data_IF_882453298899
#
_entry.id   IF_882453298899
#
_cell.length_a   1.000
_cell.length_b   1.000
_cell.length_c   1.000
_cell.angle_alpha   90.00
_cell.angle_beta   90.00
_cell.angle_gamma   90.00
#
_symmetry.space_group_name_H-M   'P 1'
#
loop_
_entity.id
_entity.type
_entity.pdbx_description
1 polymer ?
#
# COMPACT_ATOMS: atom_id res chain seq x y z
N UNK A 1 -10.01 17.99 -15.17
CA UNK A 1 -9.67 19.19 -14.52
C UNK A 1 -9.43 18.41 -12.89
N UNK A 2 -9.19 17.45 -12.48
CA UNK A 2 -8.71 17.03 -11.52
C UNK A 2 -7.05 16.46 -10.97
N UNK A 3 -6.29 17.07 -11.51
CA UNK A 3 -4.99 16.52 -11.08
C UNK A 3 -4.45 17.33 -9.58
N UNK A 4 -4.56 18.99 -9.63
CA UNK A 4 -4.01 19.72 -8.68
C UNK A 4 -4.87 19.48 -7.68
N UNK A 5 -5.98 19.17 -7.56
CA UNK A 5 -6.23 18.52 -5.74
C UNK A 5 -5.31 17.11 -5.11
N UNK A 6 -5.22 16.25 -5.87
CA UNK A 6 -4.07 15.32 -5.13
C UNK A 6 -2.81 15.65 -5.32
N UNK A 7 -2.13 16.52 -6.27
CA UNK A 7 -0.54 17.18 -5.33
C UNK A 7 -0.81 18.16 -4.61
N UNK A 8 -0.98 19.00 -4.30
CA UNK A 8 -1.33 19.58 -3.02
C UNK A 8 -1.95 18.69 -1.55
N UNK A 9 -2.85 17.94 -2.07
CA UNK A 9 -2.88 16.90 -0.73
C UNK A 9 -2.00 15.92 -0.35
N UNK A 10 -1.00 15.35 -1.31
CA UNK A 10 -0.57 14.63 -1.17
C UNK A 10 1.37 15.14 -0.62
N UNK A 11 1.35 17.03 -0.71
CA UNK A 11 2.31 18.03 -0.28
C UNK A 11 2.30 18.27 1.15
N UNK A 12 1.27 18.06 1.96
CA UNK A 12 0.49 18.41 3.16
C UNK A 12 0.75 17.32 3.80
N UNK A 13 0.53 16.23 3.66
CA UNK A 13 0.82 14.88 3.98
C UNK A 13 1.99 14.54 4.21
N UNK A 14 3.06 14.80 3.40
CA UNK A 14 4.35 14.55 3.33
C UNK A 14 5.14 15.77 4.23
N UNK A 15 4.33 17.19 4.65
CA UNK A 15 5.23 18.33 5.54
C UNK A 15 4.81 17.35 6.57
N UNK A 16 3.74 17.10 7.28
CA UNK A 16 2.83 16.53 8.19
C UNK A 16 3.96 15.37 8.81
N UNK A 17 4.03 14.16 7.70
CA UNK A 17 4.87 13.25 8.16
C UNK A 17 6.20 13.53 8.79
N UNK A 18 6.83 14.53 8.16
CA UNK A 18 8.33 15.14 8.59
C UNK A 18 8.18 15.74 9.49
N UNK A 19 6.83 16.26 9.69
CA UNK A 19 6.67 17.38 11.14
C UNK A 19 6.74 16.31 12.72
N UNK A 20 6.15 15.15 12.37
CA UNK A 20 5.60 13.79 12.93
C UNK A 20 7.50 13.40 13.17
N UNK A 21 8.02 13.38 12.38
CA UNK A 21 8.98 12.32 12.40
C UNK A 21 10.05 13.51 13.26
N UNK A 22 10.39 14.72 13.20
CA UNK A 22 10.99 15.99 13.85
C UNK A 22 10.78 15.65 15.31
N UNK A 23 9.79 16.13 15.62
CA UNK A 23 8.98 15.66 17.19
C UNK A 23 9.16 14.52 17.81
N UNK A 24 9.46 13.10 16.99
CA UNK A 24 9.48 12.00 17.55
C UNK A 24 11.32 11.85 17.62
N UNK A 25 12.19 12.46 17.56
CA UNK A 25 13.66 12.30 17.07
C UNK A 25 14.20 13.65 18.18
N UNK A 26 13.40 14.65 18.26
CA UNK A 26 13.70 15.45 19.10
C UNK A 26 13.34 14.89 20.69
N UNK A 27 11.74 14.21 21.37
CA UNK A 27 11.96 13.81 22.30
C UNK A 27 12.48 12.19 22.68
N UNK A 28 13.31 11.67 21.55
CA UNK A 28 13.55 10.38 21.68
C UNK A 28 14.97 11.10 22.42
N UNK A 29 15.71 12.25 21.70
CA UNK A 29 16.76 13.16 22.64
C UNK A 29 16.49 13.41 24.34
N UNK A 30 15.61 13.80 24.65
CA UNK A 30 15.20 14.47 25.93
C UNK A 30 15.35 12.66 26.46
N UNK A 31 14.28 11.77 26.31
CA UNK A 31 14.39 10.40 27.05
C UNK A 31 13.70 9.55 26.10
N UNK A 32 13.58 8.28 26.65
CA UNK A 32 13.43 7.45 25.57
C UNK A 32 11.91 7.13 25.51
N UNK A 33 11.23 6.73 24.04
CA UNK A 33 9.85 6.60 24.33
C UNK A 33 9.13 5.54 24.00
N UNK A 34 9.06 4.85 25.80
CA UNK A 34 9.00 3.51 26.02
C UNK A 34 7.04 3.11 25.43
N UNK A 35 6.23 4.02 25.55
CA UNK A 35 5.08 3.39 25.61
C UNK A 35 4.11 4.09 24.62
N UNK A 36 2.91 3.37 23.93
CA UNK A 36 1.80 3.78 22.66
C UNK A 36 1.50 4.97 23.11
N UNK A 37 1.34 5.63 24.91
CA UNK A 37 0.28 6.87 24.99
C UNK A 37 1.67 8.00 24.83
N UNK A 38 2.78 7.59 25.52
CA UNK A 38 3.71 8.80 25.27
C UNK A 38 4.05 9.01 23.33
N UNK A 39 4.25 8.06 22.57
CA UNK A 39 4.31 8.37 21.07
C UNK A 39 2.75 8.75 21.09
N UNK A 40 1.50 8.96 20.97
CA UNK A 40 0.20 9.15 20.65
C UNK A 40 0.52 11.04 21.40
N UNK A 41 0.89 11.29 22.00
CA UNK A 41 1.31 12.45 22.62
C UNK A 41 2.28 13.05 22.13
N UNK A 42 3.34 12.50 21.86
CA UNK A 42 4.35 13.03 20.70
C UNK A 42 3.83 13.51 19.17
N UNK A 43 3.01 12.83 18.81
CA UNK A 43 2.38 12.94 17.54
C UNK A 43 1.04 13.96 17.21
N UNK A 44 0.44 14.45 18.35
CA UNK A 44 -0.49 14.89 19.05
C UNK A 44 -0.38 16.41 18.67
N UNK A 45 1.16 16.60 19.37
CA UNK A 45 1.93 17.38 19.44
C UNK A 45 2.40 18.39 18.51
N UNK A 46 2.62 17.21 17.46
CA UNK A 46 3.07 17.92 15.99
C UNK A 46 1.58 17.72 15.00
N UNK A 47 0.70 17.86 15.25
CA UNK A 47 -0.11 17.68 14.10
C UNK A 47 -1.43 19.03 14.71
N UNK A 48 -1.47 20.66 14.02
CA UNK A 48 -2.46 21.24 14.17
C UNK A 48 -3.55 20.63 14.92
N UNK A 49 -4.16 21.17 15.71
CA UNK A 49 -5.92 20.58 16.54
C UNK A 49 -6.80 20.68 15.54
N UNK A 50 -6.37 21.87 14.21
CA UNK A 50 -7.80 21.95 13.40
C UNK A 50 -7.79 20.47 12.40
N UNK A 51 -6.19 19.58 12.20
CA UNK A 51 -6.15 18.45 11.16
C UNK A 51 -6.89 17.68 12.35
N UNK A 52 -6.53 17.81 14.05
CA UNK A 52 -7.11 15.99 14.73
C UNK A 52 -8.50 16.25 14.50
N UNK A 53 -9.33 17.40 14.72
CA UNK A 53 -10.64 17.48 14.61
C UNK A 53 -11.68 16.89 13.15
N UNK A 54 -11.29 16.69 12.08
CA UNK A 54 -11.17 16.55 10.86
C UNK A 54 -11.44 14.87 10.61
N UNK A 55 -10.53 14.73 11.41
CA UNK A 55 -9.27 12.96 10.86
C UNK A 55 -10.04 12.12 12.11
N UNK A 56 -9.89 10.53 12.05
CA UNK A 56 -9.72 9.21 12.91
C UNK A 56 -8.36 9.84 13.61
N UNK A 57 -8.33 8.49 14.14
CA UNK A 57 -7.20 8.81 15.62
C UNK A 57 -6.00 9.25 14.76
N UNK A 58 -5.07 10.04 15.06
CA UNK A 58 -4.32 11.07 14.66
C UNK A 58 -2.73 10.46 14.29
N UNK A 59 -2.73 9.13 15.47
CA UNK A 59 -1.50 8.53 15.27
C UNK A 59 -1.69 6.76 14.38
N UNK A 60 -3.18 6.13 14.02
CA UNK A 60 -2.94 5.34 13.50
C UNK A 60 -2.18 5.49 12.14
N UNK A 61 -2.28 6.05 11.41
CA UNK A 61 -1.21 6.20 9.83
C UNK A 61 0.50 6.16 10.76
N UNK A 62 0.46 6.31 11.64
CA UNK A 62 2.42 6.56 11.98
C UNK A 62 2.84 5.48 12.59
N UNK A 63 1.74 4.77 13.52
CA UNK A 63 1.95 3.50 13.80
C UNK A 63 1.63 2.38 12.87
N UNK A 64 0.71 2.45 11.85
CA UNK A 64 0.57 1.61 10.43
C UNK A 64 2.07 1.73 10.00
N UNK A 65 2.93 2.84 9.61
CA UNK A 65 4.00 2.94 8.98
C UNK A 65 5.43 2.66 9.59
N UNK A 66 5.17 2.26 11.18
CA UNK A 66 5.99 1.82 11.74
C UNK A 66 5.89 0.30 11.35
N UNK A 67 4.72 0.09 11.84
CA UNK A 67 4.55 -1.55 11.52
C UNK A 67 5.35 -1.85 10.63
N UNK A 68 5.24 -1.28 9.36
CA UNK A 68 5.08 -1.80 7.84
C UNK A 68 6.81 -1.74 7.70
N UNK A 69 7.50 -0.55 8.31
CA UNK A 69 9.05 -0.01 8.19
C UNK A 69 9.84 -1.50 8.92
N UNK A 70 9.44 -1.63 9.97
CA UNK A 70 9.48 -3.21 10.96
C UNK A 70 9.54 -4.02 10.77
N UNK A 71 8.39 -4.68 9.94
CA UNK A 71 8.28 -5.55 9.34
C UNK A 71 8.37 -5.95 8.06
N UNK A 72 9.10 -5.34 7.32
CA UNK A 72 9.40 -4.77 5.98
C UNK A 72 8.22 -5.36 4.96
N UNK A 73 7.15 -5.26 5.63
CA UNK A 73 5.75 -5.43 4.86
C UNK A 73 5.54 -5.44 3.35
N UNK A 74 5.90 -4.21 2.98
CA UNK A 74 5.67 -3.72 1.31
C UNK A 74 6.75 -4.74 0.33
N UNK A 75 8.44 -4.91 1.24
CA UNK A 75 9.24 -5.19 0.75
C UNK A 75 9.00 -6.71 0.68
N UNK A 76 9.16 -7.84 1.69
CA UNK A 76 8.60 -8.95 1.49
C UNK A 76 7.68 -9.04 0.49
N UNK A 77 6.48 -8.58 0.36
CA UNK A 77 5.47 -8.43 -0.66
C UNK A 77 5.95 -8.48 -1.80
N UNK A 78 6.93 -7.36 -2.20
CA UNK A 78 7.60 -7.49 -3.78
C UNK A 78 8.13 -8.71 -3.59
N UNK A 79 9.24 -8.59 -3.13
CA UNK A 79 10.50 -10.16 -2.97
C UNK A 79 9.42 -11.29 -3.78
N UNK A 80 8.61 -11.77 -2.81
CA UNK A 80 7.95 -12.53 -2.62
C UNK A 80 7.03 -13.01 -3.70
N UNK A 81 6.00 -12.15 -4.56
CA UNK A 81 5.27 -12.05 -5.22
C UNK A 81 5.61 -12.61 -6.88
N UNK A 82 6.32 -11.96 -7.16
CA UNK A 82 7.12 -12.72 -8.37
C UNK A 82 7.46 -14.13 -8.82
N UNK A 83 8.38 -14.61 -7.76
CA UNK A 83 8.58 -16.22 -6.89
C UNK A 83 7.19 -16.87 -6.77
N UNK A 84 6.08 -16.35 -6.27
CA UNK A 84 5.20 -17.11 -6.13
C UNK A 84 4.35 -17.24 -7.22
N UNK A 85 4.48 -16.33 -8.49
CA UNK A 85 3.58 -16.62 -9.91
C UNK A 85 5.08 -17.93 -10.40
N UNK A 86 6.27 -17.30 -10.38
CA UNK A 86 6.42 -18.96 -11.17
C UNK A 86 6.33 -19.74 -10.36
N UNK A 87 6.05 -20.26 -9.54
CA UNK A 87 5.56 -21.31 -8.42
C UNK A 87 4.35 -22.31 -9.24
N UNK A 88 3.63 -21.14 -9.80
CA UNK A 88 2.26 -21.49 -10.47
C UNK A 88 2.45 -22.54 -11.31
N UNK A 89 1.45 -23.63 -11.74
CA UNK A 89 1.16 -24.25 -12.81
C UNK A 89 0.57 -23.35 -13.75
N UNK A 90 0.56 -23.99 -15.25
CA UNK A 90 0.16 -23.57 -15.92
C UNK A 90 -1.87 -23.67 -15.36
N UNK A 91 -2.73 -22.47 -15.59
CA UNK A 91 -4.08 -22.36 -15.11
C UNK A 91 -4.01 -22.03 -14.12
N UNK A 92 -3.02 -22.35 -13.28
CA UNK A 92 -2.85 -21.80 -11.79
C UNK A 92 -3.64 -20.69 -11.74
N UNK A 93 -4.01 -20.52 -9.99
CA UNK A 93 -4.47 -18.75 -9.94
C UNK A 93 -4.41 -18.73 -8.77
N UNK A 94 -2.97 -17.36 -8.58
CA UNK A 94 -3.07 -16.54 -7.26
C UNK A 94 -3.97 -15.55 -6.49
N UNK A 95 -4.52 -15.79 -5.31
CA UNK A 95 -5.70 -14.66 -5.29
C UNK A 95 -4.67 -14.25 -3.61
N UNK A 96 -4.46 -12.84 -3.77
CA UNK A 96 -4.47 -11.73 -2.88
C UNK A 96 -5.48 -10.99 -2.21
N UNK A 97 -5.40 -11.14 -1.08
CA UNK A 97 -6.22 -10.12 -0.53
C UNK A 97 -5.29 -9.11 0.32
N UNK A 98 -5.12 -8.21 0.36
CA UNK A 98 -4.79 -6.53 0.51
C UNK A 98 -5.97 -5.92 1.34
N UNK A 99 -5.19 -5.23 2.67
CA UNK A 99 -6.24 -4.30 3.79
C UNK A 99 -5.83 -2.76 3.43
N UNK A 100 -4.47 -2.54 2.65
CA UNK A 100 -4.41 -1.01 2.82
C UNK A 100 -3.82 -0.80 1.41
N UNK A 101 -3.89 0.39 0.90
CA UNK A 101 -3.73 1.26 -0.36
C UNK A 101 -2.64 1.01 -0.99
N UNK A 102 -1.16 0.72 -0.41
CA UNK A 102 -0.14 0.48 -0.61
C UNK A 102 0.38 -1.06 -0.87
N UNK A 103 -0.02 -1.87 -0.46
CA UNK A 103 -0.21 -2.91 -0.67
C UNK A 103 -0.87 -3.79 -2.12
N UNK A 104 -2.15 -3.21 -2.10
CA UNK A 104 -3.21 -3.09 -3.08
C UNK A 104 -2.23 -2.70 -4.51
N UNK A 105 -1.36 -1.45 -4.25
CA UNK A 105 -0.61 -0.90 -5.58
C UNK A 105 0.44 -1.44 -5.90
N UNK A 106 0.86 -2.41 -5.22
CA UNK A 106 2.39 -3.25 -5.37
C UNK A 106 1.35 -4.70 -6.02
N UNK A 107 0.64 -5.27 -5.29
CA UNK A 107 0.31 -6.55 -6.09
C UNK A 107 -0.17 -6.50 -7.63
N UNK A 108 -1.63 -4.87 -8.09
CA UNK A 108 -2.20 -4.76 -8.93
C UNK A 108 -0.47 -4.36 -9.99
N UNK A 109 0.79 -3.50 -9.41
CA UNK A 109 2.30 -3.29 -10.21
C UNK A 109 2.31 -4.94 -10.79
N UNK A 110 2.49 -5.24 -10.32
CA UNK A 110 3.24 -7.00 -10.22
C UNK A 110 2.56 -7.49 -11.05
N UNK A 111 1.37 -7.69 -10.86
CA UNK A 111 0.19 -8.46 -11.46
C UNK A 111 0.44 -8.28 -13.51
N UNK A 112 0.06 -6.42 -13.29
CA UNK A 112 0.15 -6.29 -14.62
C UNK A 112 1.54 -6.49 -15.09
N UNK A 113 2.51 -6.05 -14.63
CA UNK A 113 4.05 -6.38 -15.00
C UNK A 113 4.24 -7.90 -16.18
N UNK A 114 3.97 -8.92 -15.10
CA UNK A 114 3.67 -10.02 -15.71
C UNK A 114 2.61 -10.66 -16.71
N UNK A 115 1.54 -9.76 -16.48
CA UNK A 115 0.73 -9.48 -17.78
C UNK A 115 1.26 -9.31 -19.12
N UNK A 116 1.94 -7.99 -18.78
CA UNK A 116 2.34 -7.32 -19.69
C UNK A 116 3.93 -7.00 -19.57
N UNK A 117 4.87 -7.26 -19.82
CA UNK A 117 6.18 -7.41 -19.69
C UNK A 117 6.56 -6.74 -20.11
N UNK A 118 6.49 -5.96 -21.37
CA UNK A 118 7.17 -5.86 -22.02
C UNK A 118 8.33 -4.19 -21.66
N UNK A 119 9.07 -3.70 -22.04
CA UNK A 119 10.06 -2.71 -21.13
C UNK A 119 10.24 -1.88 -22.66
N UNK A 120 9.68 -2.20 -23.74
CA UNK A 120 10.08 -1.14 -25.07
C UNK A 120 9.20 -0.39 -24.63
N UNK A 121 9.88 1.31 -25.41
CA UNK A 121 9.53 2.62 -25.59
C UNK A 121 8.16 2.70 -26.74
N UNK A 122 7.10 3.17 -25.93
CA UNK A 122 5.97 3.33 -26.65
C UNK A 122 5.51 3.62 -28.59
N UNK A 123 6.70 4.12 -28.52
CA UNK A 123 6.42 4.21 -30.33
C UNK A 123 7.32 3.53 -30.83
N UNK A 124 7.77 2.29 -30.36
CA UNK A 124 7.86 1.22 -31.05
C UNK A 124 7.33 0.48 -31.81
N UNK A 125 6.87 0.02 -33.06
CA UNK A 125 6.11 -0.55 -33.83
C UNK A 125 6.33 -2.32 -33.62
N UNK A 126 7.47 -2.90 -33.27
CA UNK A 126 7.05 -3.86 -33.06
C UNK A 126 8.17 -4.38 -31.48
N UNK A 127 7.74 -5.42 -31.16
CA UNK A 127 8.37 -5.79 -29.36
C UNK A 127 9.60 -6.07 -29.90
N UNK A 128 10.78 -5.36 -29.20
CA UNK A 128 12.00 -6.01 -28.99
C UNK A 128 12.76 -6.21 -28.16
N UNK A 129 11.82 -6.60 -26.69
CA UNK A 129 12.52 -6.66 -25.64
C UNK A 129 12.65 -8.83 -25.33
N UNK A 130 11.33 -8.95 -26.37
CA UNK A 130 11.65 -10.76 -25.89
C UNK A 130 10.85 -11.16 -24.43
N UNK A 131 10.57 -10.29 -23.79
CA UNK A 131 9.93 -10.54 -22.50
C UNK A 131 8.03 -11.21 -22.91
N UNK A 132 8.22 -12.24 -22.30
CA UNK A 132 6.57 -12.90 -22.75
C UNK A 132 5.90 -13.20 -21.77
N UNK A 133 4.70 -12.95 -22.04
CA UNK A 133 3.39 -12.60 -20.48
C UNK A 133 3.70 -14.33 -20.14
N UNK A 134 3.39 -14.09 -18.38
CA UNK A 134 3.19 -15.43 -17.49
C UNK A 134 2.03 -15.47 -17.64
N UNK A 135 0.93 -14.32 -17.75
CA UNK A 135 -0.33 -14.98 -17.18
C UNK A 135 -1.15 -13.49 -17.35
N UNK A 136 -2.40 -13.88 -16.95
CA UNK A 136 -3.63 -12.66 -17.46
C UNK A 136 -4.24 -12.29 -15.97
N UNK A 137 -4.67 -10.74 -15.70
CA UNK A 137 -5.20 -10.24 -14.82
C UNK A 137 -6.39 -10.67 -14.94
N UNK A 138 -7.07 -11.18 -13.68
CA UNK A 138 -8.81 -12.06 -13.66
C UNK A 138 -9.55 -10.72 -13.40
N UNK A 139 -8.83 -9.97 -12.05
CA UNK A 139 -9.77 -8.82 -11.57
C UNK A 139 -8.97 -7.55 -12.30
N UNK A 140 -9.18 -6.95 -12.44
CA UNK A 140 -8.83 -5.43 -13.23
C UNK A 140 -9.31 -4.21 -12.47
N UNK A 141 -10.52 -4.74 -11.73
CA UNK A 141 -11.24 -3.81 -10.29
C UNK A 141 -10.80 -4.98 -9.33
N UNK A 142 -10.55 -4.81 -8.07
CA UNK A 142 -10.63 -5.55 -6.73
C UNK A 142 -11.82 -5.94 -6.58
N UNK A 143 -12.26 -7.23 -6.20
CA UNK A 143 -13.19 -7.60 -5.66
C UNK A 143 -13.22 -7.18 -3.91
N UNK A 144 -14.56 -6.24 -3.91
CA UNK A 144 -14.40 -5.79 -2.82
C UNK A 144 -15.53 -6.78 -1.58
N UNK A 145 -15.51 -6.52 -0.12
CA UNK A 145 -16.61 -7.32 0.58
C UNK A 145 -17.96 -7.19 0.03
N UNK A 146 -18.69 -8.32 0.51
CA UNK A 146 -20.03 -8.09 -0.08
C UNK A 146 -20.70 -7.18 1.40
N UNK A 147 -21.79 -7.03 1.57
CA UNK A 147 -22.88 -6.16 2.53
C UNK A 147 -22.93 -6.89 3.90
N UNK A 148 -23.29 -8.75 3.27
CA UNK A 148 -23.54 -9.84 4.26
C UNK A 148 -22.14 -9.70 5.49
N UNK A 149 -20.42 -9.93 4.37
CA UNK A 149 -19.52 -9.80 4.83
C UNK A 149 -19.28 -8.75 5.98
N UNK A 150 -19.29 -7.59 5.61
CA UNK A 150 -18.96 -6.13 6.53
C UNK A 150 -20.24 -6.53 7.29
N UNK A 151 -21.33 -6.52 7.74
CA UNK A 151 -21.99 -7.16 8.54
C UNK A 151 -21.42 -7.73 9.77
N UNK A 152 -21.23 -9.06 9.19
CA UNK A 152 -20.31 -10.21 10.14
C UNK A 152 -18.68 -10.01 10.58
N UNK A 153 -18.05 -9.10 9.79
CA UNK A 153 -16.34 -8.68 9.82
C UNK A 153 -16.51 -7.10 9.76
N UNK A 154 -16.41 -6.53 10.56
CA UNK A 154 -16.34 -4.69 10.47
C UNK A 154 -14.90 -4.55 9.74
N UNK A 155 -13.84 -5.80 9.87
CA UNK A 155 -12.72 -5.70 9.93
C UNK A 155 -11.99 -5.74 8.75
N UNK A 156 -12.97 -6.48 7.52
CA UNK A 156 -12.63 -6.88 5.97
C UNK A 156 -13.26 -5.43 5.10
N UNK A 157 -14.02 -4.50 5.70
CA UNK A 157 -13.86 -3.24 5.62
C UNK A 157 -13.02 -2.32 4.14
N UNK A 158 -11.73 -2.87 4.50
CA UNK A 158 -10.46 -2.40 3.68
C UNK A 158 -10.57 -3.27 3.02
N UNK A 159 -10.66 -4.29 2.99
CA UNK A 159 -10.34 -5.61 2.09
C UNK A 159 -10.37 -5.66 0.32
N UNK A 160 -9.45 -5.97 -0.21
CA UNK A 160 -9.11 -6.16 -1.81
C UNK A 160 -8.81 -7.40 -1.99
N UNK A 161 -9.45 -8.44 -3.24
CA UNK A 161 -8.88 -9.21 -3.67
C UNK A 161 -9.03 -9.03 -4.81
N UNK A 162 -7.18 -9.40 -5.13
CA UNK A 162 -6.76 -9.32 -6.73
C UNK A 162 -6.40 -11.21 -7.09
N UNK A 163 -6.86 -11.29 -8.41
CA UNK A 163 -6.51 -12.74 -8.89
C UNK A 163 -5.64 -12.31 -9.97
N UNK A 164 -4.68 -13.26 -10.51
CA UNK A 164 -3.61 -13.47 -11.25
C UNK A 164 -3.89 -14.63 -11.56
N UNK A 165 -4.02 -15.12 -13.06
CA UNK A 165 -4.02 -16.93 -13.55
C UNK A 165 -2.23 -17.05 -14.30
N UNK A 166 -2.38 -17.79 -14.24
CA UNK A 166 -0.71 -18.13 -15.27
C UNK A 166 -1.14 -18.86 -16.20
N UNK A 167 -0.42 -18.82 -17.89
CA UNK A 167 -1.22 -19.33 -18.98
C UNK A 167 0.09 -20.27 -19.54
#
# INVERSE_FOLDING_TARGET
>A
STPIKSSAASDVYKRQAKNIAKHIVAARQEAPVETTGQLIEIIKAAIPKKVRATGGHPAKKTFQAIRIELNRELEVLRESLDDMIELLNKDGRICIITFHSLEDRIVKGIFRKNENPCTCPSHFPVCVCGNESKGRVITRKPILPGAKELEENSRSKSAKLRIFERV
#
